data_IF_651882042599
#
_entry.id   IF_651882042599
#
_cell.length_a   1.000
_cell.length_b   1.000
_cell.length_c   1.000
_cell.angle_alpha   90.00
_cell.angle_beta   90.00
_cell.angle_gamma   90.00
#
_symmetry.space_group_name_H-M   'P 1'
#
loop_
_entity.id
_entity.type
_entity.pdbx_description
1 polymer ?
#
# COMPACT_ATOMS: atom_id res chain seq x y z
N UNK A 1 -20.92 7.98 7.01
CA UNK A 1 -19.37 8.05 6.95
C UNK A 1 -19.46 9.84 6.74
N UNK A 2 -18.21 9.87 8.22
CA UNK A 2 -18.04 11.55 8.42
C UNK A 2 -16.34 11.90 7.90
N UNK A 3 -16.44 12.99 7.63
CA UNK A 3 -15.18 13.34 6.90
C UNK A 3 -14.73 14.38 8.29
N UNK A 4 -13.43 14.08 8.47
CA UNK A 4 -12.62 14.84 9.66
C UNK A 4 -11.50 15.44 8.72
N UNK A 5 -11.04 16.67 9.32
CA UNK A 5 -10.02 16.65 8.87
C UNK A 5 -8.91 17.14 10.42
N UNK A 6 -7.80 16.05 10.40
CA UNK A 6 -6.79 15.95 11.24
C UNK A 6 -5.31 16.33 10.56
N UNK A 7 -4.78 17.12 11.32
CA UNK A 7 -3.65 17.59 10.87
C UNK A 7 -3.29 17.72 9.15
N UNK A 8 -4.59 18.79 8.39
CA UNK A 8 -4.25 18.73 7.32
C UNK A 8 -4.60 17.12 6.44
N UNK A 9 -4.61 16.31 6.98
CA UNK A 9 -4.95 15.55 6.31
C UNK A 9 -7.16 14.70 6.68
N UNK A 10 -7.52 14.94 5.45
CA UNK A 10 -8.99 14.43 5.41
C UNK A 10 -9.57 12.85 5.61
N UNK A 11 -9.65 12.74 6.40
CA UNK A 11 -9.93 10.97 7.40
C UNK A 11 -11.18 11.30 6.91
N UNK A 12 -11.93 10.12 6.22
CA UNK A 12 -13.24 9.40 6.07
C UNK A 12 -13.13 8.37 7.30
N UNK A 13 -14.38 8.78 8.22
CA UNK A 13 -14.60 7.29 9.56
C UNK A 13 -16.20 7.13 9.02
N UNK A 14 -16.53 5.71 9.29
CA UNK A 14 -17.86 5.21 9.06
C UNK A 14 -19.23 5.88 9.66
N UNK A 15 -18.44 6.71 11.35
CA UNK A 15 -19.49 7.04 11.83
C UNK A 15 -18.75 7.96 12.47
N UNK A 16 -19.55 8.99 13.20
CA UNK A 16 -18.87 9.81 14.16
C UNK A 16 -17.47 9.65 15.03
N UNK A 17 -16.71 9.83 15.04
CA UNK A 17 -15.62 8.92 15.74
C UNK A 17 -15.66 9.73 17.50
N UNK A 18 -15.45 8.89 18.26
CA UNK A 18 -15.23 9.22 19.54
C UNK A 18 -14.20 10.07 20.07
N UNK A 19 -13.77 10.62 21.11
CA UNK A 19 -12.71 11.74 21.23
C UNK A 19 -11.47 10.91 20.76
N UNK A 20 -11.55 9.98 21.80
CA UNK A 20 -10.24 8.89 21.94
C UNK A 20 -10.04 7.79 20.82
N UNK A 21 -10.99 8.17 19.64
CA UNK A 21 -10.53 8.04 18.06
C UNK A 21 -9.83 8.69 17.62
N UNK A 22 -9.90 10.10 18.07
CA UNK A 22 -9.44 11.07 17.04
C UNK A 22 -8.69 11.18 17.55
N UNK A 23 -7.63 11.29 18.83
CA UNK A 23 -6.74 11.54 19.38
C UNK A 23 -5.42 10.21 18.77
N UNK A 24 -6.35 8.72 19.03
CA UNK A 24 -5.45 7.94 18.15
C UNK A 24 -4.95 7.81 16.73
N UNK A 25 -6.08 8.92 15.67
CA UNK A 25 -5.57 8.51 14.91
C UNK A 25 -4.72 9.86 14.27
N UNK A 26 -4.70 10.92 15.61
CA UNK A 26 -3.57 12.28 15.21
C UNK A 26 -2.48 11.91 15.54
N UNK A 27 -2.42 10.73 16.63
CA UNK A 27 -0.70 10.54 16.77
C UNK A 27 -0.25 9.61 15.70
N UNK A 28 -1.61 8.86 15.26
CA UNK A 28 -0.74 8.07 14.15
C UNK A 28 -0.73 8.94 13.28
N UNK A 29 -0.96 9.88 12.41
CA UNK A 29 -1.00 10.64 11.54
C UNK A 29 0.39 11.42 11.60
N UNK A 30 0.74 12.37 13.08
CA UNK A 30 1.96 12.67 13.27
C UNK A 30 3.30 11.98 13.20
N UNK A 31 3.37 10.35 13.72
CA UNK A 31 3.75 9.40 13.60
C UNK A 31 4.61 9.20 11.76
N UNK A 32 3.25 9.31 10.74
CA UNK A 32 3.42 9.21 9.50
C UNK A 32 4.11 10.71 9.07
N UNK A 33 3.78 11.53 9.25
CA UNK A 33 4.07 13.03 8.63
C UNK A 33 5.51 13.44 9.28
N UNK A 34 5.82 13.17 10.23
CA UNK A 34 7.19 13.31 10.47
C UNK A 34 8.33 12.15 10.31
N UNK A 35 8.11 11.05 9.89
CA UNK A 35 8.72 9.56 9.37
C UNK A 35 9.49 8.95 10.70
N UNK A 36 8.43 8.86 11.70
CA UNK A 36 9.02 8.60 13.19
C UNK A 36 8.19 6.94 13.40
N UNK A 37 8.36 6.23 14.52
CA UNK A 37 8.17 4.99 15.00
C UNK A 37 7.29 5.70 15.94
N UNK A 38 6.02 5.13 16.60
CA UNK A 38 5.15 5.13 17.05
C UNK A 38 4.87 3.79 18.21
N UNK A 39 4.78 3.70 19.26
CA UNK A 39 4.30 3.30 20.10
C UNK A 39 3.12 3.45 20.70
N UNK A 40 1.51 3.27 20.38
CA UNK A 40 0.11 3.48 20.30
C UNK A 40 -0.39 2.29 21.26
N UNK A 41 -0.77 2.81 22.37
CA UNK A 41 -1.65 2.00 23.56
C UNK A 41 -2.86 2.81 23.29
N UNK A 42 -4.29 1.59 23.13
CA UNK A 42 -5.70 2.23 23.16
C UNK A 42 -6.37 0.99 24.02
N UNK A 43 -7.04 1.30 24.39
CA UNK A 43 -7.96 0.45 25.47
C UNK A 43 -8.93 -0.40 23.92
N UNK A 44 -9.08 -2.06 24.62
CA UNK A 44 -9.58 -2.92 23.73
C UNK A 44 -11.21 -2.24 23.79
N UNK A 45 -11.54 -2.42 22.71
CA UNK A 45 -12.78 -2.32 22.26
C UNK A 45 -13.09 -1.11 21.47
N UNK A 46 -12.36 -0.06 21.57
CA UNK A 46 -12.76 1.37 21.36
C UNK A 46 -12.17 1.21 19.63
N UNK A 47 -12.28 0.39 18.96
CA UNK A 47 -12.08 0.67 17.49
C UNK A 47 -10.34 0.56 17.12
N UNK A 48 -9.66 0.52 17.68
CA UNK A 48 -7.93 0.44 17.52
C UNK A 48 -7.54 0.15 15.65
N UNK A 49 -8.15 -1.45 15.77
CA UNK A 49 -8.23 -1.25 14.43
C UNK A 49 -8.65 -0.65 13.24
N UNK A 50 -10.04 -0.25 13.49
CA UNK A 50 -10.60 0.74 12.66
C UNK A 50 -9.71 2.09 12.42
N UNK A 51 -9.44 2.90 13.42
CA UNK A 51 -8.79 4.24 13.63
C UNK A 51 -7.42 4.29 12.84
N UNK A 52 -6.81 3.13 13.40
CA UNK A 52 -5.61 2.79 12.24
C UNK A 52 -5.50 2.53 10.91
N UNK A 53 -6.71 2.33 10.60
CA UNK A 53 -6.86 2.00 9.18
C UNK A 53 -6.87 3.05 8.54
N UNK A 54 -8.36 3.97 9.21
CA UNK A 54 -8.45 5.24 8.55
C UNK A 54 -7.26 6.31 8.22
N UNK A 55 -6.83 6.19 9.42
CA UNK A 55 -5.96 6.89 9.78
C UNK A 55 -4.64 7.32 8.61
N UNK A 56 -4.29 5.55 8.07
CA UNK A 56 -3.00 5.32 7.41
C UNK A 56 -3.24 5.68 6.30
N UNK A 57 -4.88 5.16 5.54
CA UNK A 57 -5.11 5.23 4.33
C UNK A 57 -5.55 6.78 3.92
N UNK A 58 -5.88 7.37 4.75
CA UNK A 58 -5.84 8.74 4.06
C UNK A 58 -4.96 9.64 4.56
N UNK A 59 -3.99 8.92 5.24
CA UNK A 59 -2.42 9.77 4.61
C UNK A 59 -2.35 9.03 3.18
N UNK A 60 -2.37 7.74 3.03
CA UNK A 60 -1.73 7.20 1.23
C UNK A 60 -2.55 8.45 0.68
N UNK A 61 -3.67 8.48 1.18
CA UNK A 61 -4.99 9.14 -0.15
C UNK A 61 -4.01 10.63 -0.77
N UNK A 62 -4.00 11.12 0.62
CA UNK A 62 -3.31 12.62 0.35
C UNK A 62 -2.10 12.36 0.10
N UNK A 63 -1.34 11.70 0.45
CA UNK A 63 0.18 12.02 -0.74
C UNK A 63 0.11 11.02 -2.06
N UNK A 64 -1.11 10.42 -2.41
CA UNK A 64 -1.10 10.21 -3.93
C UNK A 64 -1.31 11.07 -4.63
N UNK A 65 -2.62 12.12 -3.91
CA UNK A 65 -2.92 13.06 -4.21
C UNK A 65 -2.06 14.52 -4.41
N UNK A 66 -1.46 14.62 -3.45
CA UNK A 66 0.16 15.66 -3.75
C UNK A 66 1.53 15.25 -4.49
N UNK A 67 1.52 13.51 -4.51
CA UNK A 67 2.42 12.99 -5.67
C UNK A 67 1.92 13.69 -7.35
N UNK A 68 0.32 13.42 -7.58
CA UNK A 68 -0.06 13.44 -8.54
C UNK A 68 -0.14 15.09 -8.77
N UNK A 69 -0.31 15.97 -8.44
CA UNK A 69 -0.20 17.44 -8.24
C UNK A 69 0.85 17.94 -8.66
N UNK A 70 2.00 17.44 -7.76
CA UNK A 70 3.72 17.98 -8.49
C UNK A 70 3.76 17.27 -9.83
N UNK A 71 3.48 16.11 -9.79
CA UNK A 71 3.41 15.77 -11.15
C UNK A 71 3.42 16.70 -12.42
N UNK A 72 1.71 16.85 -12.39
CA UNK A 72 0.95 18.47 -13.26
C UNK A 72 1.66 19.40 -13.59
N UNK A 73 2.11 19.68 -11.72
CA UNK A 73 2.86 21.01 -12.11
C UNK A 73 4.38 20.85 -12.25
N UNK A 74 4.87 20.18 -12.31
CA UNK A 74 6.16 20.01 -12.70
C UNK A 74 6.18 19.65 -14.50
N UNK A 75 5.11 19.23 -14.82
CA UNK A 75 5.13 18.66 -16.64
C UNK A 75 4.61 20.52 -17.03
N UNK A 76 4.12 20.72 -16.29
CA UNK A 76 2.79 22.58 -16.66
C UNK A 76 4.38 23.51 -16.72
N UNK A 77 5.54 23.48 -15.96
CA UNK A 77 6.43 24.26 -15.58
C UNK A 77 7.37 23.82 -17.08
N UNK A 78 7.65 22.56 -17.13
CA UNK A 78 8.34 22.05 -18.52
C UNK A 78 7.75 22.69 -19.46
N UNK A 79 6.24 22.68 -19.81
CA UNK A 79 5.82 23.05 -21.51
C UNK A 79 5.79 24.82 -21.63
N UNK A 80 5.90 25.36 -20.30
CA UNK A 80 5.97 26.86 -19.84
C UNK A 80 7.67 27.37 -20.52
N UNK A 81 8.54 26.66 -19.90
CA UNK A 81 10.01 26.55 -20.38
C UNK A 81 10.54 26.53 -21.74
N UNK A 82 9.72 25.48 -22.63
CA UNK A 82 9.97 25.72 -23.39
C UNK A 82 9.70 26.50 -24.69
N UNK A 83 8.75 27.94 -24.35
CA UNK A 83 8.68 29.20 -25.08
C UNK A 83 10.13 29.81 -25.43
N UNK A 84 11.49 29.57 -25.24
CA UNK A 84 12.37 30.36 -25.12
C UNK A 84 13.79 29.30 -25.84
N UNK A 85 14.12 29.16 -26.85
CA UNK A 85 15.14 29.13 -27.49
C UNK A 85 16.43 27.84 -27.32
N UNK A 86 16.59 26.93 -28.22
CA UNK A 86 17.66 26.14 -28.23
C UNK A 86 17.34 24.69 -28.29
N UNK A 87 17.08 23.77 -29.36
CA UNK A 87 15.89 22.54 -29.65
C UNK A 87 16.65 21.52 -28.93
N UNK A 88 17.82 21.15 -28.79
CA UNK A 88 18.88 20.35 -28.49
C UNK A 88 18.65 20.28 -27.02
N UNK A 89 19.22 21.53 -26.08
CA UNK A 89 19.54 21.43 -24.74
C UNK A 89 18.31 21.17 -24.05
N UNK A 90 17.32 21.75 -24.38
CA UNK A 90 16.11 22.11 -24.03
C UNK A 90 15.20 20.55 -24.07
N UNK A 91 15.59 19.45 -25.17
CA UNK A 91 15.41 18.36 -25.22
C UNK A 91 15.89 17.30 -23.99
N UNK A 92 16.85 17.41 -23.56
CA UNK A 92 17.82 16.73 -22.31
C UNK A 92 17.14 17.02 -20.94
N UNK A 93 16.94 18.53 -20.83
CA UNK A 93 16.80 19.08 -19.37
C UNK A 93 14.88 18.20 -19.69
N UNK A 94 14.25 18.54 -20.68
CA UNK A 94 12.96 17.70 -21.05
C UNK A 94 12.75 16.56 -20.12
N UNK A 95 13.87 15.85 -20.82
CA UNK A 95 13.93 14.21 -20.52
C UNK A 95 14.43 14.42 -18.84
N UNK A 96 15.71 14.93 -18.62
CA UNK A 96 15.51 14.77 -17.09
C UNK A 96 14.56 15.61 -16.28
N UNK A 97 13.16 16.42 -16.56
CA UNK A 97 12.34 16.84 -15.37
C UNK A 97 11.19 15.44 -16.05
N UNK A 98 10.92 14.96 -17.12
CA UNK A 98 10.02 13.68 -17.13
C UNK A 98 10.70 12.46 -16.46
N UNK A 99 11.66 12.39 -16.29
CA UNK A 99 12.70 11.11 -15.82
C UNK A 99 12.15 11.34 -14.20
N UNK A 100 12.30 12.28 -13.74
CA UNK A 100 12.38 12.55 -12.28
C UNK A 100 10.73 12.69 -12.27
N UNK A 101 9.86 13.51 -13.04
CA UNK A 101 8.41 13.79 -12.70
C UNK A 101 8.22 12.13 -12.55
N UNK A 102 8.24 11.22 -13.65
CA UNK A 102 8.34 9.71 -13.90
C UNK A 102 8.40 8.90 -12.81
N UNK A 103 8.92 9.09 -12.27
CA UNK A 103 9.47 8.59 -10.62
C UNK A 103 10.40 7.42 -11.01
N UNK A 104 11.47 7.31 -12.01
CA UNK A 104 12.71 6.72 -12.33
C UNK A 104 13.63 7.05 -11.51
N UNK A 105 14.22 8.46 -10.32
CA UNK A 105 15.12 8.75 -9.66
C UNK A 105 14.64 7.68 -7.98
N UNK A 106 14.84 7.03 -7.83
CA UNK A 106 14.67 6.55 -6.63
C UNK A 106 15.33 7.34 -5.73
N UNK A 107 14.37 8.17 -4.45
CA UNK A 107 14.43 9.05 -3.67
C UNK A 107 14.37 10.54 -3.51
N UNK A 108 13.57 10.72 -4.33
CA UNK A 108 12.57 12.25 -3.97
C UNK A 108 11.42 11.99 -3.49
N UNK A 109 11.37 12.48 -2.02
CA UNK A 109 10.20 12.23 -0.87
C UNK A 109 9.32 12.92 -1.57
N UNK A 110 9.13 14.07 -2.48
CA UNK A 110 8.46 14.92 -3.57
C UNK A 110 7.94 14.20 -4.02
N UNK A 111 7.83 12.45 -4.68
CA UNK A 111 6.75 11.68 -5.58
C UNK A 111 6.70 10.28 -5.55
N UNK A 112 6.83 9.98 -4.16
CA UNK A 112 6.94 8.91 -3.46
C UNK A 112 5.88 8.31 -2.46
N UNK A 113 4.96 7.38 -3.02
CA UNK A 113 3.59 7.04 -2.87
C UNK A 113 4.13 6.22 -1.82
N UNK A 114 3.43 6.31 -0.17
CA UNK A 114 3.98 4.99 0.59
C UNK A 114 3.24 3.78 0.33
N UNK A 115 3.84 2.58 0.61
CA UNK A 115 2.42 0.85 0.45
C UNK A 115 2.93 0.93 2.19
N UNK A 116 1.65 0.88 2.62
CA UNK A 116 1.24 0.30 3.99
C UNK A 116 1.07 -1.49 3.75
N UNK A 117 1.79 -1.83 4.98
CA UNK A 117 1.78 -3.56 5.22
C UNK A 117 1.15 -3.35 6.59
N UNK A 118 0.14 -3.86 6.81
CA UNK A 118 -0.21 -4.31 8.18
C UNK A 118 0.09 -5.85 8.14
N UNK A 119 0.16 -5.35 9.84
CA UNK A 119 1.36 -6.91 10.14
C UNK A 119 0.26 -7.76 11.26
N UNK A 120 -0.01 -8.50 11.71
CA UNK A 120 -1.07 -9.07 12.60
C UNK A 120 -0.39 -10.13 13.13
N UNK A 121 -0.76 -10.71 14.19
CA UNK A 121 -0.30 -12.39 15.03
C UNK A 121 -1.22 -13.44 14.75
N UNK A 122 -2.33 -13.10 13.83
CA UNK A 122 -3.36 -14.39 14.18
C UNK A 122 -3.77 -13.97 12.42
N UNK A 123 -3.87 -14.90 11.87
CA UNK A 123 -5.33 -15.06 10.67
C UNK A 123 -6.86 -14.51 11.01
N UNK A 124 -7.21 -14.82 12.00
CA UNK A 124 -8.13 -14.73 12.02
C UNK A 124 -8.96 -12.83 12.60
N UNK A 125 -7.50 -12.37 13.35
CA UNK A 125 -7.27 -10.56 13.56
C UNK A 125 -6.96 -10.41 12.22
N UNK A 126 -5.97 -10.75 11.26
CA UNK A 126 -5.96 -10.33 10.22
C UNK A 126 -7.25 -10.32 8.50
N UNK A 127 -8.11 -11.32 9.03
CA UNK A 127 -9.54 -11.49 8.32
C UNK A 127 -10.51 -10.50 9.06
N UNK A 128 -10.50 -10.25 10.55
CA UNK A 128 -11.03 -9.00 10.93
C UNK A 128 -10.94 -7.72 10.12
N UNK A 129 -9.41 -7.26 10.13
CA UNK A 129 -9.08 -6.40 9.81
C UNK A 129 -9.35 -5.82 8.23
N UNK A 130 -9.66 -6.96 7.31
CA UNK A 130 -9.66 -6.63 6.35
C UNK A 130 -11.37 -6.99 5.84
N UNK A 131 -12.07 -7.17 6.73
CA UNK A 131 -13.49 -6.60 6.92
C UNK A 131 -13.82 -5.56 7.52
N UNK A 132 -13.05 -4.81 8.72
CA UNK A 132 -12.87 -3.59 9.11
C UNK A 132 -12.73 -2.69 7.82
N UNK A 133 -11.89 -3.03 7.08
CA UNK A 133 -11.53 -2.17 5.63
C UNK A 133 -12.68 -1.81 4.71
N UNK A 134 -13.67 -3.20 4.51
CA UNK A 134 -14.25 -3.08 3.54
C UNK A 134 -14.93 -2.35 4.17
N UNK A 135 -15.29 -2.37 5.42
CA UNK A 135 -16.60 -1.28 6.03
C UNK A 135 -16.37 0.50 5.70
N UNK A 136 -15.19 0.13 5.32
CA UNK A 136 -14.51 1.78 5.00
C UNK A 136 -14.75 2.58 3.73
N UNK A 137 -14.65 3.71 4.07
CA UNK A 137 -15.05 4.78 2.78
C UNK A 137 -13.62 3.88 1.48
N UNK A 138 -12.72 3.50 2.51
CA UNK A 138 -11.16 3.34 1.89
C UNK A 138 -11.76 1.73 0.66
N UNK A 139 -12.77 1.03 0.95
CA UNK A 139 -12.75 -0.01 0.03
C UNK A 139 -11.92 -0.45 -1.11
N UNK A 140 -12.19 0.40 -1.51
CA UNK A 140 -11.50 0.61 -3.18
C UNK A 140 -10.07 0.59 -3.18
N UNK A 141 -9.32 0.49 -2.26
CA UNK A 141 -7.80 0.62 -1.73
C UNK A 141 -7.27 -0.76 -2.19
N UNK A 142 -6.27 -0.98 -3.32
CA UNK A 142 -5.99 -2.57 -3.65
C UNK A 142 -4.97 -3.04 -2.64
N UNK A 143 -5.19 -4.16 -2.24
CA UNK A 143 -4.88 -4.86 -0.86
C UNK A 143 -4.44 -5.83 -1.50
N UNK A 144 -3.26 -7.18 -0.63
CA UNK A 144 -3.39 -8.29 -0.87
C UNK A 144 -3.27 -8.79 0.36
N UNK A 145 -3.62 -9.93 0.73
CA UNK A 145 -3.42 -10.94 1.93
C UNK A 145 -2.46 -11.42 1.79
N UNK A 146 -1.03 -11.70 2.40
CA UNK A 146 -0.15 -12.74 2.48
C UNK A 146 -0.37 -13.84 3.37
N UNK A 147 0.38 -15.28 2.78
CA UNK A 147 -0.33 -16.34 4.24
C UNK A 147 0.80 -17.44 3.77
N UNK A 148 0.71 -18.25 4.45
CA UNK A 148 1.53 -19.55 4.53
C UNK A 148 1.35 -20.35 3.12
N UNK A 149 1.87 -21.34 2.78
CA UNK A 149 1.38 -22.61 1.74
C UNK A 149 0.67 -23.14 2.41
N UNK A 150 0.39 -23.32 3.26
CA UNK A 150 -0.78 -24.23 3.81
C UNK A 150 -2.10 -23.83 3.92
N UNK A 151 -2.46 -22.07 4.13
CA UNK A 151 -3.45 -21.53 3.11
C UNK A 151 -3.75 -21.02 1.96
N UNK A 152 -2.82 -20.82 1.46
CA UNK A 152 -2.78 -19.98 -0.09
C UNK A 152 -2.58 -21.15 -0.94
N UNK A 153 -2.11 -22.63 -1.20
CA UNK A 153 -1.65 -23.45 -2.04
C UNK A 153 -2.53 -23.58 -2.26
N UNK A 154 -3.05 -24.02 -3.84
CA UNK A 154 -4.42 -24.47 -4.68
C UNK A 154 -4.07 -25.76 -4.99
N UNK A 155 -3.00 -26.37 -5.27
CA UNK A 155 -2.47 -27.50 -5.50
C UNK A 155 -2.75 -29.02 -4.73
N UNK A 156 -3.79 -29.79 -5.31
CA UNK A 156 -5.03 -30.49 -4.68
C UNK A 156 -3.74 -31.29 -3.42
N UNK A 157 -2.79 -32.18 -4.32
CA UNK A 157 -1.97 -33.35 -3.26
C UNK A 157 -1.03 -32.07 -2.44
N UNK A 158 -1.18 -31.23 -2.89
CA UNK A 158 -0.23 -30.09 -1.64
C UNK A 158 -1.61 -29.88 -0.79
N UNK A 159 -2.51 -29.23 -0.65
CA UNK A 159 -3.43 -28.95 0.01
C UNK A 159 -3.67 -30.59 0.62
N UNK A 160 -4.02 -31.38 0.50
CA UNK A 160 -4.63 -32.76 1.47
C UNK A 160 -3.66 -32.83 2.66
N UNK A 161 -2.13 -32.48 2.45
CA UNK A 161 -1.90 -32.96 3.93
C UNK A 161 -1.59 -32.30 5.10
N UNK A 162 -2.06 -32.81 5.88
CA UNK A 162 -1.90 -31.73 7.19
C UNK A 162 -0.47 -30.90 8.16
N UNK A 163 0.46 -31.39 8.17
CA UNK A 163 1.45 -30.97 7.91
C UNK A 163 1.83 -29.82 7.40
N UNK A 164 2.21 -28.82 8.13
CA UNK A 164 3.19 -27.63 7.44
C UNK A 164 4.50 -27.72 6.61
N UNK A 165 5.28 -28.15 7.27
CA UNK A 165 6.68 -29.13 6.94
C UNK A 165 5.88 -29.89 5.77
N UNK A 166 5.29 -31.12 5.62
CA UNK A 166 4.80 -31.99 4.49
C UNK A 166 4.48 -30.96 3.77
N UNK A 167 3.24 -29.85 3.47
CA UNK A 167 3.48 -28.90 2.55
C UNK A 167 4.36 -28.25 1.95
N UNK A 168 5.24 -28.02 2.67
CA UNK A 168 6.54 -27.12 2.27
C UNK A 168 7.39 -27.83 1.46
N UNK A 169 7.57 -29.21 2.05
CA UNK A 169 7.89 -30.18 1.34
C UNK A 169 7.97 -30.61 0.15
N UNK A 170 6.52 -31.12 0.32
CA UNK A 170 6.25 -31.73 -1.26
C UNK A 170 5.69 -30.47 -2.47
N UNK A 171 5.81 -29.30 -1.47
CA UNK A 171 5.96 -28.04 -2.88
C UNK A 171 7.13 -27.14 -3.85
N UNK A 172 8.06 -27.58 -2.77
CA UNK A 172 9.19 -27.45 -3.15
C UNK A 172 9.81 -28.84 -4.26
N UNK A 173 9.18 -30.19 -4.12
CA UNK A 173 9.94 -31.44 -4.48
C UNK A 173 8.77 -31.17 -6.37
N UNK A 174 7.45 -30.65 -6.01
CA UNK A 174 6.62 -30.77 -7.04
C UNK A 174 7.10 -29.37 -8.21
N UNK A 175 7.94 -28.61 -7.44
CA UNK A 175 8.47 -27.12 -8.06
C UNK A 175 9.31 -27.65 -8.85
N UNK A 176 10.41 -28.03 -8.24
CA UNK A 176 11.57 -28.44 -8.87
C UNK A 176 11.38 -29.36 -9.83
N UNK A 177 10.96 -30.47 -9.42
CA UNK A 177 10.34 -31.09 -10.78
C UNK A 177 9.86 -31.18 -11.97
N UNK A 178 9.07 -29.51 -12.11
CA UNK A 178 7.89 -29.03 -13.05
C UNK A 178 7.02 -29.85 -12.67
N UNK A 179 6.02 -30.26 -11.63
CA UNK A 179 5.40 -30.67 -11.68
C UNK A 179 3.41 -30.06 -11.15
N UNK A 180 4.25 -28.74 -10.77
CA UNK A 180 3.56 -28.19 -9.82
C UNK A 180 3.05 -26.79 -11.21
N UNK A 181 2.04 -27.06 -11.27
CA UNK A 181 0.91 -26.88 -12.70
C UNK A 181 0.49 -25.73 -12.85
N UNK A 182 0.10 -24.78 -11.49
CA UNK A 182 0.04 -23.72 -11.08
C UNK A 182 1.02 -22.72 -10.63
N UNK A 183 2.50 -22.93 -10.52
CA UNK A 183 3.44 -22.51 -10.31
C UNK A 183 3.88 -22.40 -11.94
N UNK A 184 4.19 -23.10 -12.51
CA UNK A 184 4.81 -23.41 -13.80
C UNK A 184 3.89 -22.16 -15.03
N UNK A 185 2.47 -22.21 -14.80
CA UNK A 185 1.69 -21.30 -15.70
C UNK A 185 2.03 -19.48 -15.37
N UNK A 186 2.33 -19.77 -13.70
CA UNK A 186 2.72 -17.63 -13.39
C UNK A 186 3.93 -17.95 -14.05
N UNK A 187 5.19 -18.26 -13.79
CA UNK A 187 6.51 -18.22 -14.15
C UNK A 187 6.73 -18.40 -15.44
N UNK A 188 5.77 -19.14 -16.68
CA UNK A 188 6.00 -18.96 -17.90
C UNK A 188 4.92 -17.76 -18.53
N UNK A 189 4.06 -17.13 -17.71
CA UNK A 189 4.01 -15.69 -18.47
C UNK A 189 5.05 -14.91 -17.83
N UNK A 190 5.57 -14.24 -16.81
CA UNK A 190 6.32 -13.22 -16.71
C UNK A 190 7.77 -13.48 -17.34
N UNK A 191 7.97 -14.86 -17.98
CA UNK A 191 9.08 -14.78 -18.80
C UNK A 191 8.34 -13.96 -20.31
N UNK A 192 6.94 -13.88 -20.71
CA UNK A 192 6.88 -13.20 -21.63
C UNK A 192 6.46 -11.54 -21.83
N UNK A 193 6.71 -10.74 -20.96
CA UNK A 193 6.63 -9.49 -20.34
C UNK A 193 7.76 -9.12 -20.60
#
# INVERSE_FOLDING_TARGET
>A
MTLLDINGVSVNFPFTPYACQVDYMTKVLTCLQNSQNGVLESPTGTGKTLSLLCASLAWQESRKAQVELNRQSGVAAVLAASGSGNETEDMDRLLGSLSTASGASWGSEQFFVPKIIYASRTHSQLSQAVQELKRTAYNSVKSSVIGSREQLCIHPQVQKLTSNAAKVQMCRQKVAGRHCHYYNNIEGNFLRE
#
